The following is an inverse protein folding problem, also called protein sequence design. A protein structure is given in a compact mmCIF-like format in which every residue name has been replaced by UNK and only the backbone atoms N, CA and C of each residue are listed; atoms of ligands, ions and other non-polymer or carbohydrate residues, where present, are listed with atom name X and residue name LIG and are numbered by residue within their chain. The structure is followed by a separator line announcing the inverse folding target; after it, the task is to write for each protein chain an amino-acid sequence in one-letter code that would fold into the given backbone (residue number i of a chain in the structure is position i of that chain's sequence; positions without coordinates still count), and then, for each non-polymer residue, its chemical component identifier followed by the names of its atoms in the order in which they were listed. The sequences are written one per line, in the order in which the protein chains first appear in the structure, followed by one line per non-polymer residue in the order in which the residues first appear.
data_IF_826585562492
#
_entry.id   IF_826585562492
#
_cell.length_a   1.000
_cell.length_b   1.000
_cell.length_c   1.000
_cell.angle_alpha   90.00
_cell.angle_beta   90.00
_cell.angle_gamma   90.00
#
_symmetry.space_group_name_H-M   'P 1'
#
loop_
_entity.id
_entity.type
_entity.pdbx_description
1 polymer ?
#
# COMPACT_ATOMS: atom_id res chain seq x y z
N UNK A 1 -7.14 -0.13 -1.72
CA UNK A 1 -7.04 -0.41 -0.24
C UNK A 1 -6.60 -1.72 -0.16
N UNK A 2 -5.81 -1.20 1.01
CA UNK A 2 -5.11 -2.34 1.90
C UNK A 2 -5.42 -3.20 2.92
N UNK A 3 -5.34 -3.92 3.29
CA UNK A 3 -5.83 -4.73 4.59
C UNK A 3 -4.65 -4.95 5.67
N UNK A 4 -4.67 -4.45 6.91
CA UNK A 4 -3.85 -4.73 7.88
C UNK A 4 -4.57 -6.19 8.97
N UNK A 5 -3.33 -6.57 9.25
CA UNK A 5 -3.79 -7.58 10.38
C UNK A 5 -3.69 -7.06 11.70
N UNK A 6 -3.19 -8.01 12.68
CA UNK A 6 -3.45 -7.48 13.98
C UNK A 6 -2.33 -6.51 14.26
N UNK A 7 -1.15 -7.03 13.88
CA UNK A 7 0.12 -6.36 14.32
C UNK A 7 0.60 -5.50 13.18
N UNK A 8 -0.34 -4.97 12.38
CA UNK A 8 0.42 -3.80 10.93
C UNK A 8 0.88 -4.98 9.81
N UNK A 9 1.13 -6.21 9.48
CA UNK A 9 1.14 -6.73 8.34
C UNK A 9 0.29 -6.70 7.33
N UNK A 10 0.61 -7.14 6.05
CA UNK A 10 -0.24 -6.90 5.21
C UNK A 10 -0.48 -7.89 4.56
N UNK A 11 -2.33 -8.27 4.97
CA UNK A 11 -2.77 -9.34 4.72
C UNK A 11 -3.15 -9.63 3.68
N UNK A 12 -3.29 -7.99 2.71
CA UNK A 12 -4.48 -8.15 1.22
C UNK A 12 -4.56 -6.83 0.79
N UNK A 13 -5.09 -6.81 -0.63
CA UNK A 13 -5.20 -5.43 -1.04
C UNK A 13 -6.04 -5.66 -2.24
N UNK A 14 -6.86 -4.75 -2.68
CA UNK A 14 -7.85 -4.83 -3.55
C UNK A 14 -7.78 -3.53 -4.38
N UNK A 15 -7.59 -3.18 -5.73
CA UNK A 15 -7.14 -2.57 -6.64
C UNK A 15 -8.28 -1.86 -7.65
N UNK A 16 -9.00 -1.09 -7.82
CA UNK A 16 -9.49 -0.51 -9.07
C UNK A 16 -9.13 0.81 -9.73
N UNK A 17 -9.33 0.45 -10.65
CA UNK A 17 -8.42 1.76 -11.60
C UNK A 17 -7.61 1.26 -12.98
N UNK A 18 -7.02 2.36 -13.46
CA UNK A 18 -6.03 1.99 -14.56
C UNK A 18 -4.77 1.69 -13.67
N UNK A 19 -4.09 0.98 -14.87
CA UNK A 19 -2.74 -0.04 -13.99
C UNK A 19 -2.52 -0.83 -12.90
N UNK A 20 -3.70 -1.32 -12.99
CA UNK A 20 -4.37 -2.18 -11.28
C UNK A 20 -3.44 -3.50 -10.94
N UNK A 21 -3.08 -3.91 -12.30
CA UNK A 21 -2.38 -5.15 -12.49
C UNK A 21 -0.87 -4.91 -11.95
N UNK A 22 -0.69 -3.86 -12.83
CA UNK A 22 0.87 -3.88 -12.14
C UNK A 22 0.92 -2.87 -10.65
N UNK A 23 0.24 -2.35 -10.56
CA UNK A 23 0.27 -2.01 -8.86
C UNK A 23 -0.33 -2.84 -7.51
N UNK A 24 -0.66 -3.54 -8.34
CA UNK A 24 -1.11 -5.04 -7.39
C UNK A 24 0.17 -5.99 -6.99
N UNK A 25 1.40 -5.71 -7.63
CA UNK A 25 2.80 -6.25 -7.55
C UNK A 25 3.04 -5.99 -6.07
N UNK A 26 3.23 -4.16 -5.76
CA UNK A 26 3.64 -4.40 -4.62
C UNK A 26 3.42 -4.68 -3.74
N UNK A 27 2.02 -4.68 -3.42
CA UNK A 27 0.94 -5.25 -2.46
C UNK A 27 1.47 -7.01 -2.00
N UNK A 28 1.62 -7.75 -3.05
CA UNK A 28 1.79 -8.89 -3.35
C UNK A 28 3.19 -9.63 -2.81
N UNK A 29 4.30 -8.42 -3.39
CA UNK A 29 5.54 -8.49 -2.68
C UNK A 29 5.47 -7.89 -1.14
N UNK A 30 4.65 -7.08 -0.93
CA UNK A 30 4.60 -6.79 0.93
C UNK A 30 4.28 -8.18 1.16
N UNK A 31 2.96 -8.68 1.08
CA UNK A 31 2.85 -9.98 1.48
C UNK A 31 3.70 -11.18 1.50
N UNK A 32 4.46 -11.56 0.66
CA UNK A 32 5.44 -12.16 0.49
C UNK A 32 6.50 -11.99 1.48
N UNK A 33 6.74 -10.87 1.53
CA UNK A 33 7.86 -10.57 2.30
C UNK A 33 7.45 -10.70 3.93
N UNK A 34 6.23 -11.23 4.40
CA UNK A 34 5.50 -10.61 5.78
C UNK A 34 5.72 -9.16 6.64
N UNK A 35 5.80 -8.30 5.28
CA UNK A 35 5.53 -7.42 5.59
C UNK A 35 5.01 -6.14 6.26
N UNK A 36 5.16 -5.19 6.86
CA UNK A 36 4.33 -4.31 7.54
C UNK A 36 3.70 -3.00 6.95
N UNK A 37 2.61 -2.87 6.97
CA UNK A 37 2.22 -1.02 6.41
C UNK A 37 2.74 -0.23 6.45
N UNK A 38 3.62 -0.14 7.54
CA UNK A 38 4.87 0.96 7.94
C UNK A 38 6.29 0.71 6.80
N UNK A 39 6.07 -0.34 6.82
CA UNK A 39 7.17 -0.49 5.59
C UNK A 39 6.86 0.61 3.97
N UNK A 40 5.40 0.23 3.15
CA UNK A 40 5.25 0.92 2.88
C UNK A 40 5.39 2.34 2.46
N UNK A 41 4.49 2.81 3.72
CA UNK A 41 4.79 4.44 4.57
C UNK A 41 5.99 4.60 4.38
N UNK A 42 7.04 3.87 5.12
CA UNK A 42 8.19 4.56 4.78
C UNK A 42 9.18 4.07 3.32
N UNK A 43 8.29 3.83 2.69
CA UNK A 43 9.07 3.12 1.34
C UNK A 43 9.01 4.79 0.46
N UNK A 44 10.16 5.03 -0.54
CA UNK A 44 9.75 6.36 -1.06
C UNK A 44 9.26 5.84 -2.19
N UNK A 45 8.19 6.69 -2.88
CA UNK A 45 7.13 6.79 -3.65
C UNK A 45 7.78 7.64 -5.16
N UNK A 46 8.12 7.25 -6.21
CA UNK A 46 8.57 8.26 -6.98
C UNK A 46 7.13 9.22 -7.25
N UNK A 47 7.42 10.40 -7.60
CA UNK A 47 6.51 11.99 -7.88
C UNK A 47 6.30 12.29 -9.03
N UNK A 48 5.46 12.31 -9.83
CA UNK A 48 4.49 11.98 -9.93
C UNK A 48 4.14 10.48 -10.25
N UNK A 49 3.13 9.58 -9.69
CA UNK A 49 3.41 8.17 -9.84
C UNK A 49 1.89 7.39 -9.43
N UNK A 50 1.25 6.33 -10.46
CA UNK A 50 0.43 5.93 -9.28
C UNK A 50 0.55 5.08 -8.21
N UNK A 51 1.74 5.11 -7.85
CA UNK A 51 2.45 4.12 -6.91
C UNK A 51 2.26 4.81 -5.71
N UNK A 52 2.22 5.87 -5.62
CA UNK A 52 1.45 7.24 -4.64
C UNK A 52 -0.14 6.46 -4.13
N UNK A 53 -0.68 6.43 -4.62
CA UNK A 53 -2.19 5.94 -4.47
C UNK A 53 -2.05 4.59 -3.62
N UNK A 54 -0.88 3.91 -3.50
CA UNK A 54 -0.53 2.78 -2.76
C UNK A 54 -0.13 3.18 -1.38
N UNK A 55 0.89 4.41 -1.40
CA UNK A 55 1.53 5.28 -0.35
C UNK A 55 0.42 5.52 0.81
N UNK A 56 -0.54 5.96 -0.13
CA UNK A 56 -1.41 6.59 0.61
C UNK A 56 -2.67 5.84 1.33
N UNK A 57 -3.12 4.51 0.57
CA UNK A 57 -3.50 3.63 0.73
C UNK A 57 -2.82 2.98 2.30
N UNK A 58 -1.31 2.55 2.55
CA UNK A 58 -1.01 2.18 3.42
C UNK A 58 -1.48 3.36 4.47
N UNK A 59 -1.13 4.72 4.56
CA UNK A 59 -1.71 5.79 5.37
C UNK A 59 -2.56 5.59 6.38
N UNK A 60 -3.88 5.61 4.52
CA UNK A 60 -5.00 5.08 5.39
C UNK A 60 -5.24 3.92 6.64
N UNK A 61 -4.29 3.16 6.42
CA UNK A 61 -4.47 2.30 7.35
C UNK A 61 -4.30 2.53 9.07
N UNK A 62 -3.74 3.59 8.94
CA UNK A 62 -3.78 4.13 10.32
C UNK A 62 -4.23 5.66 10.38
N UNK A 63 -4.74 6.04 9.42
CA UNK A 63 -5.49 6.94 9.75
C UNK A 63 -4.53 8.42 9.56
N UNK A 64 -3.20 8.48 8.70
CA UNK A 64 -2.14 9.21 8.18
C UNK A 64 -2.28 10.05 7.05
N UNK A 65 -3.77 9.67 5.94
CA UNK A 65 -3.37 10.03 4.97
C UNK A 65 -3.25 11.73 4.71
N UNK A 66 -2.33 11.97 3.97
CA UNK A 66 -2.22 13.05 2.98
C UNK A 66 -2.59 13.97 2.31
N UNK A 67 -2.75 13.07 1.08
CA UNK A 67 -4.10 13.35 -0.21
C UNK A 67 -5.13 12.33 -0.27
N UNK A 68 -6.14 13.06 0.34
CA UNK A 68 -7.53 11.93 0.45
C UNK A 68 -8.36 12.02 -0.63
#
# INVERSE_FOLDING_TARGET
KIIVGQYGEIIGGHIFGSDASELIGEICLGIAMEGLAEDIIHTVHAHPTMHEAIHEAALATQGRVIHG
#
